data_IF_501818381851
#
_entry.id   IF_501818381851
#
_cell.length_a   1.000
_cell.length_b   1.000
_cell.length_c   1.000
_cell.angle_alpha   90.00
_cell.angle_beta   90.00
_cell.angle_gamma   90.00
#
_symmetry.space_group_name_H-M   'P 1'
#
loop_
_entity.id
_entity.type
_entity.pdbx_description
1 polymer ?
#
# COMPACT_ATOMS: atom_id res chain seq x y z
N UNK A 1 26.14 -18.05 -0.75
CA UNK A 1 25.80 -17.50 -1.67
C UNK A 1 26.55 -18.02 -2.78
N UNK A 2 26.08 -17.89 -4.07
CA UNK A 2 26.94 -18.25 -5.30
C UNK A 2 27.58 -17.20 -5.79
N UNK A 3 28.85 -16.91 -6.46
CA UNK A 3 29.58 -16.26 -7.21
C UNK A 3 29.03 -14.71 -7.89
N UNK A 4 28.21 -15.33 -8.31
CA UNK A 4 27.50 -14.62 -10.12
C UNK A 4 26.11 -14.00 -9.19
N UNK A 5 25.47 -14.31 -7.94
CA UNK A 5 24.82 -13.59 -7.52
C UNK A 5 25.79 -12.44 -6.48
N UNK A 6 26.25 -12.46 -5.69
CA UNK A 6 27.51 -11.51 -5.66
C UNK A 6 27.63 -10.74 -6.39
N UNK A 7 28.36 -11.22 -7.67
CA UNK A 7 28.73 -9.56 -8.61
C UNK A 7 26.77 -9.40 -9.21
N UNK A 8 26.26 -9.86 -9.50
CA UNK A 8 24.30 -9.38 -9.30
C UNK A 8 24.49 -8.52 -8.77
N UNK A 9 24.30 -8.38 -7.17
CA UNK A 9 24.52 -7.51 -6.43
C UNK A 9 25.37 -6.26 -6.56
N UNK A 10 26.58 -6.36 -6.17
CA UNK A 10 27.97 -5.87 -6.96
C UNK A 10 27.09 -4.68 -8.24
N UNK A 11 26.68 -5.20 -9.06
CA UNK A 11 26.17 -4.97 -10.57
C UNK A 11 25.48 -3.93 -10.26
N UNK A 12 24.25 -4.28 -9.66
CA UNK A 12 23.55 -3.42 -9.74
C UNK A 12 23.53 -1.88 -9.02
N UNK A 13 24.00 -2.48 -7.35
CA UNK A 13 24.47 -1.64 -6.41
C UNK A 13 25.38 0.01 -7.30
N UNK A 14 26.00 -0.86 -7.93
CA UNK A 14 27.15 0.26 -8.74
C UNK A 14 26.96 1.49 -10.09
N UNK A 15 25.36 0.37 -10.46
CA UNK A 15 24.97 1.01 -11.71
C UNK A 15 24.38 2.29 -11.92
N UNK A 16 24.36 2.84 -12.75
CA UNK A 16 23.43 4.09 -12.66
C UNK A 16 22.01 4.04 -12.53
N UNK A 17 21.59 4.88 -12.05
CA UNK A 17 19.97 4.82 -11.33
C UNK A 17 18.81 4.34 -12.78
N UNK A 18 18.72 4.48 -14.20
CA UNK A 18 18.40 4.61 -15.28
C UNK A 18 19.13 3.32 -16.20
N UNK A 19 19.74 2.65 -15.60
CA UNK A 19 20.28 1.51 -16.26
C UNK A 19 20.68 0.60 -15.31
N UNK A 20 20.04 0.14 -14.15
CA UNK A 20 19.84 -0.68 -13.05
C UNK A 20 19.22 -2.20 -14.33
N UNK A 21 18.43 -2.34 -14.85
CA UNK A 21 18.08 -3.58 -15.56
C UNK A 21 18.73 -3.58 -16.74
N UNK A 22 19.33 -2.82 -17.51
CA UNK A 22 20.30 -2.70 -18.81
C UNK A 22 21.80 -3.70 -18.02
N UNK A 23 22.38 -3.40 -16.33
CA UNK A 23 23.08 -4.02 -15.79
C UNK A 23 22.60 -5.44 -15.64
N UNK A 24 21.62 -5.80 -15.20
CA UNK A 24 20.92 -7.09 -14.84
C UNK A 24 21.20 -7.80 -16.17
N UNK A 25 21.06 -7.34 -17.43
CA UNK A 25 21.06 -8.25 -18.49
C UNK A 25 22.33 -8.17 -19.03
N UNK A 26 23.24 -7.51 -18.92
CA UNK A 26 24.48 -7.43 -19.34
C UNK A 26 25.53 -8.73 -18.31
N UNK A 27 25.30 -8.81 -17.37
CA UNK A 27 25.62 -9.82 -16.00
C UNK A 27 25.34 -11.28 -16.83
N UNK A 28 23.48 -11.37 -16.93
CA UNK A 28 22.72 -12.31 -17.41
C UNK A 28 23.59 -12.51 -18.75
N UNK A 29 23.76 -12.23 -19.63
CA UNK A 29 24.15 -12.50 -21.29
C UNK A 29 25.46 -13.08 -20.83
N UNK A 30 26.64 -12.36 -19.89
CA UNK A 30 28.07 -12.77 -19.43
C UNK A 30 27.72 -14.04 -18.71
N UNK A 31 27.01 -14.54 -17.24
CA UNK A 31 27.86 -15.34 -16.44
C UNK A 31 26.55 -16.60 -16.84
N UNK A 32 25.47 -16.03 -17.77
CA UNK A 32 24.55 -16.93 -17.64
C UNK A 32 23.82 -17.77 -19.32
N UNK A 33 24.90 -16.51 -20.19
CA UNK A 33 24.28 -17.03 -21.72
C UNK A 33 22.75 -16.51 -21.86
N UNK A 34 22.40 -15.56 -21.44
CA UNK A 34 21.05 -15.31 -21.25
C UNK A 34 20.85 -13.94 -22.36
N UNK A 35 20.27 -14.28 -23.31
CA UNK A 35 20.50 -13.35 -24.57
C UNK A 35 19.38 -11.87 -24.13
N UNK A 36 18.52 -12.10 -23.83
CA UNK A 36 17.23 -11.10 -23.25
C UNK A 36 16.83 -10.84 -22.05
N UNK A 37 16.58 -9.92 -21.51
CA UNK A 37 16.52 -9.59 -20.30
C UNK A 37 15.71 -8.28 -20.03
N UNK A 38 14.07 -8.36 -19.51
CA UNK A 38 12.96 -7.20 -19.54
C UNK A 38 12.14 -7.39 -18.73
N UNK A 39 12.19 -6.08 -17.88
CA UNK A 39 11.41 -5.76 -16.56
C UNK A 39 10.18 -5.28 -17.49
N UNK A 40 8.63 -6.12 -16.67
CA UNK A 40 7.72 -6.10 -16.84
C UNK A 40 6.95 -5.43 -15.31
N UNK A 41 6.62 -4.29 -15.70
CA UNK A 41 6.20 -3.51 -14.35
C UNK A 41 4.77 -3.61 -14.50
N UNK A 42 4.34 -3.76 -13.24
CA UNK A 42 2.98 -3.53 -12.90
C UNK A 42 2.49 -2.15 -13.03
N UNK A 43 1.62 -2.07 -13.56
CA UNK A 43 0.43 -0.65 -13.67
C UNK A 43 0.32 0.12 -12.56
N UNK A 44 -0.51 1.14 -12.84
CA UNK A 44 -1.01 1.58 -11.29
C UNK A 44 -2.53 0.75 -11.52
N UNK A 45 -2.93 0.56 -11.94
CA UNK A 45 -4.43 -0.15 -11.73
C UNK A 45 -3.83 -1.60 -11.32
N UNK A 46 -2.97 -2.20 -11.36
CA UNK A 46 -2.32 -3.61 -11.20
C UNK A 46 -3.24 -4.77 -12.36
N UNK A 47 -3.53 -4.11 -13.53
CA UNK A 47 -4.33 -4.63 -14.36
C UNK A 47 -3.55 -5.35 -15.44
N UNK A 48 -2.35 -4.39 -16.00
CA UNK A 48 -1.25 -4.57 -17.09
C UNK A 48 -0.17 -4.70 -16.46
N UNK A 49 1.04 -5.88 -16.85
CA UNK A 49 2.46 -5.81 -16.72
C UNK A 49 2.96 -5.00 -17.96
N UNK A 50 3.48 -3.76 -17.98
CA UNK A 50 4.02 -2.85 -18.62
C UNK A 50 5.62 -3.47 -18.96
N UNK A 51 6.27 -3.53 -20.45
CA UNK A 51 7.91 -3.69 -20.49
C UNK A 51 8.13 -2.17 -20.17
N UNK A 52 9.27 -2.12 -19.61
CA UNK A 52 10.29 -1.22 -19.16
C UNK A 52 10.88 -0.28 -20.90
N UNK A 53 10.89 -1.01 -21.59
CA UNK A 53 11.45 -0.49 -22.67
C UNK A 53 10.56 -0.40 -24.13
N UNK A 54 9.54 -0.24 -23.45
CA UNK A 54 7.98 0.05 -24.14
C UNK A 54 7.68 -1.25 -24.78
N UNK A 55 6.19 -1.08 -25.38
CA UNK A 55 6.17 -2.36 -26.23
C UNK A 55 4.66 -2.87 -25.82
N UNK A 56 4.16 -3.94 -25.93
CA UNK A 56 2.40 -4.77 -25.63
C UNK A 56 2.65 -4.87 -24.24
N UNK A 57 2.08 -4.26 -23.77
CA UNK A 57 1.19 -4.66 -22.44
C UNK A 57 1.01 -6.43 -22.07
N UNK A 58 1.22 -7.08 -21.22
CA UNK A 58 0.91 -8.37 -20.81
C UNK A 58 -0.66 -8.09 -19.33
N UNK A 59 -2.00 -8.20 -20.20
CA UNK A 59 -2.73 -7.97 -19.74
C UNK A 59 -3.72 -9.71 -19.88
N UNK A 60 -3.68 -10.87 -19.94
CA UNK A 60 -4.57 -11.39 -20.07
C UNK A 60 -3.90 -12.43 -18.78
N UNK A 61 -4.85 -12.81 -17.72
CA UNK A 61 -4.70 -13.55 -16.89
C UNK A 61 -4.15 -14.77 -16.72
N UNK A 62 -4.14 -15.41 -17.87
CA UNK A 62 -3.29 -16.68 -17.92
C UNK A 62 -2.07 -16.96 -18.19
N UNK A 63 -1.34 -15.81 -18.50
CA UNK A 63 -0.03 -15.68 -19.26
C UNK A 63 0.99 -15.94 -17.74
N UNK A 64 2.06 -16.53 -18.23
CA UNK A 64 3.13 -17.15 -17.67
C UNK A 64 3.57 -15.86 -16.34
N UNK A 65 3.94 -14.82 -17.32
CA UNK A 65 4.06 -13.20 -16.24
C UNK A 65 3.27 -13.05 -15.25
N UNK A 66 1.91 -13.63 -14.99
CA UNK A 66 0.78 -13.11 -14.27
C UNK A 66 0.72 -13.88 -13.17
N UNK A 67 1.29 -15.26 -13.48
CA UNK A 67 1.00 -16.39 -13.13
C UNK A 67 2.59 -16.43 -11.45
N UNK A 68 3.37 -15.79 -11.86
CA UNK A 68 4.84 -15.30 -11.38
C UNK A 68 4.60 -14.30 -10.33
N UNK A 69 4.21 -12.94 -11.12
CA UNK A 69 3.26 -11.97 -10.25
C UNK A 69 2.71 -12.20 -9.13
N UNK A 70 1.74 -13.25 -9.15
CA UNK A 70 0.31 -13.31 -8.72
C UNK A 70 1.16 -14.34 -7.15
N UNK A 71 2.11 -15.20 -7.75
CA UNK A 71 2.37 -16.48 -6.90
C UNK A 71 3.30 -16.00 -6.43
N UNK A 72 4.36 -15.19 -6.58
CA UNK A 72 5.35 -14.71 -6.02
C UNK A 72 6.65 -15.77 -5.97
N UNK A 73 6.43 -16.88 -7.07
CA UNK A 73 7.36 -17.43 -7.04
C UNK A 73 7.87 -17.59 -8.80
N UNK A 74 9.52 -18.04 -9.49
CA UNK A 74 9.68 -17.94 -10.60
C UNK A 74 8.54 -18.82 -11.48
N UNK A 75 8.92 -18.94 -12.51
CA UNK A 75 7.87 -19.59 -13.66
C UNK A 75 8.45 -19.75 -14.95
N UNK A 76 8.46 -20.74 -15.33
CA UNK A 76 9.25 -21.13 -16.72
C UNK A 76 7.92 -21.84 -17.85
N UNK A 77 8.18 -21.40 -18.76
CA UNK A 77 7.43 -21.26 -19.70
C UNK A 77 8.15 -21.27 -21.59
N UNK A 78 8.08 -22.32 -22.21
CA UNK A 78 8.73 -22.34 -23.43
C UNK A 78 10.04 -21.49 -23.53
N UNK A 79 11.15 -21.80 -22.42
CA UNK A 79 12.22 -21.33 -22.95
C UNK A 79 12.34 -20.12 -22.40
N UNK A 80 11.49 -18.92 -21.80
CA UNK A 80 11.42 -17.89 -21.11
C UNK A 80 11.18 -18.07 -19.70
N UNK A 81 11.82 -17.45 -19.08
CA UNK A 81 11.67 -17.78 -17.06
C UNK A 81 10.75 -16.61 -16.78
N UNK A 82 10.27 -16.23 -16.18
CA UNK A 82 9.93 -15.14 -15.40
C UNK A 82 10.48 -15.29 -13.66
N UNK A 83 10.68 -14.03 -13.29
CA UNK A 83 11.02 -14.05 -12.08
C UNK A 83 10.55 -12.90 -11.61
N UNK A 84 10.17 -13.11 -9.99
CA UNK A 84 9.41 -12.19 -9.08
C UNK A 84 10.27 -10.97 -8.87
N UNK A 85 9.97 -9.50 -9.25
CA UNK A 85 10.39 -8.59 -9.07
C UNK A 85 10.04 -7.82 -7.77
N UNK A 86 10.03 -8.37 -6.70
CA UNK A 86 9.00 -8.01 -4.72
C UNK A 86 9.98 -7.66 -3.98
N UNK A 87 9.99 -6.67 -3.22
CA UNK A 87 10.19 -6.52 -1.98
C UNK A 87 9.37 -6.13 -0.70
N UNK A 88 9.67 -7.52 0.15
CA UNK A 88 9.12 -7.35 1.45
C UNK A 88 7.33 -7.24 1.45
N UNK A 89 7.11 -7.69 0.18
CA UNK A 89 5.54 -8.40 0.19
C UNK A 89 4.89 -7.34 -1.10
N UNK A 90 5.56 -6.33 -1.61
CA UNK A 90 5.48 -4.92 -2.31
C UNK A 90 6.02 -5.78 -3.71
N UNK A 91 4.81 -6.22 -4.86
CA UNK A 91 4.69 -6.53 -6.06
C UNK A 91 5.45 -5.28 -7.15
N UNK A 92 6.74 -5.26 -7.71
CA UNK A 92 6.73 -3.99 -8.25
C UNK A 92 6.79 -4.70 -9.96
N UNK A 93 6.60 -5.78 -10.09
CA UNK A 93 6.39 -6.68 -11.83
C UNK A 93 7.61 -7.83 -11.25
N UNK A 94 7.58 -8.20 -12.89
CA UNK A 94 8.23 -9.30 -13.24
C UNK A 94 9.34 -8.91 -14.06
N UNK A 95 10.80 -9.84 -14.39
CA UNK A 95 11.99 -10.01 -15.03
C UNK A 95 11.68 -11.01 -15.78
N UNK A 96 11.45 -11.14 -16.81
CA UNK A 96 11.57 -11.85 -18.06
C UNK A 96 12.72 -11.90 -18.65
N UNK A 97 13.21 -13.15 -19.09
CA UNK A 97 14.44 -13.88 -18.75
C UNK A 97 14.23 -14.68 -20.04
N UNK A 98 15.27 -15.01 -21.45
CA UNK A 98 15.13 -16.07 -22.31
C UNK A 98 16.83 -16.10 -23.24
N UNK A 99 17.51 -17.20 -23.43
CA UNK A 99 17.00 -18.51 -23.08
C UNK A 99 17.08 -18.98 -21.80
N UNK A 100 16.33 -19.65 -20.84
CA UNK A 100 17.13 -20.26 -19.52
C UNK A 100 16.24 -21.59 -19.37
N UNK A 101 17.08 -22.29 -18.55
CA UNK A 101 16.24 -23.52 -17.76
C UNK A 101 16.15 -23.59 -15.96
N UNK A 102 14.96 -24.37 -15.92
CA UNK A 102 14.07 -24.39 -14.45
C UNK A 102 15.65 -24.31 -13.81
N UNK A 103 16.58 -24.62 -13.82
CA UNK A 103 17.72 -25.56 -13.16
C UNK A 103 18.15 -23.90 -12.22
N UNK A 104 18.31 -22.76 -13.12
CA UNK A 104 18.69 -21.81 -13.15
C UNK A 104 17.98 -20.36 -12.67
N UNK A 105 16.43 -20.81 -12.21
CA UNK A 105 15.53 -19.71 -11.74
C UNK A 105 15.93 -19.49 -9.95
N UNK A 106 15.62 -20.31 -9.38
CA UNK A 106 16.27 -20.13 -8.00
C UNK A 106 17.38 -18.79 -8.39
N UNK A 107 18.64 -19.01 -8.90
CA UNK A 107 19.46 -18.02 -8.90
C UNK A 107 19.23 -16.91 -8.73
N UNK A 108 18.76 -16.77 -10.52
CA UNK A 108 18.52 -15.98 -10.69
C UNK A 108 17.31 -14.99 -9.95
N UNK A 109 15.98 -15.53 -9.81
CA UNK A 109 15.97 -14.78 -8.73
C UNK A 109 16.27 -14.36 -6.99
N UNK A 110 17.27 -14.90 -6.78
CA UNK A 110 17.72 -13.92 -5.57
C UNK A 110 18.64 -12.17 -6.31
N UNK A 111 18.96 -12.48 -7.85
CA UNK A 111 19.51 -11.21 -8.34
C UNK A 111 18.18 -10.15 -8.72
N UNK A 112 16.92 -11.00 -9.02
CA UNK A 112 15.50 -10.23 -9.26
C UNK A 112 15.18 -9.32 -7.99
N UNK A 113 15.10 -9.95 -6.91
CA UNK A 113 14.84 -9.91 -5.53
C UNK A 113 16.04 -8.57 -5.52
N UNK A 114 17.40 -8.59 -5.18
CA UNK A 114 18.30 -7.37 -5.17
C UNK A 114 17.75 -6.31 -6.20
N UNK A 115 17.50 -6.54 -7.20
CA UNK A 115 17.05 -5.19 -8.20
C UNK A 115 15.74 -4.90 -7.69
N UNK A 116 14.91 -5.84 -7.13
CA UNK A 116 13.58 -5.06 -6.42
C UNK A 116 13.89 -4.22 -5.32
N UNK A 117 14.83 -4.40 -4.36
CA UNK A 117 15.56 -3.25 -3.61
C UNK A 117 15.77 -2.00 -4.17
N UNK A 118 16.68 -1.92 -5.30
CA UNK A 118 17.65 -1.12 -5.84
C UNK A 118 16.55 0.00 -6.54
N UNK A 119 15.47 -1.00 -7.47
CA UNK A 119 14.54 -0.06 -7.75
C UNK A 119 13.47 0.76 -6.57
N UNK A 120 13.57 0.53 -5.58
CA UNK A 120 12.70 1.01 -4.65
C UNK A 120 14.01 2.46 -3.96
N UNK A 121 15.03 2.03 -4.21
CA UNK A 121 15.74 2.93 -3.45
C UNK A 121 15.81 4.51 -4.55
N UNK A 122 15.83 3.93 -5.62
CA UNK A 122 16.29 5.05 -6.78
C UNK A 122 14.82 5.16 -7.09
N UNK A 123 13.65 5.45 -7.04
CA UNK A 123 12.46 5.44 -7.39
C UNK A 123 12.71 7.20 -6.75
N UNK A 124 12.85 7.91 -6.49
CA UNK A 124 13.19 9.39 -5.45
C UNK A 124 14.18 10.32 -6.52
N UNK A 125 15.04 9.12 -7.16
CA UNK A 125 16.06 9.67 -8.07
C UNK A 125 15.96 9.78 -9.87
N UNK A 126 14.87 8.98 -10.30
CA UNK A 126 14.51 9.33 -11.60
C UNK A 126 13.31 8.55 -11.80
N UNK A 127 12.74 9.44 -13.04
CA UNK A 127 11.61 9.14 -13.95
C UNK A 127 11.23 7.71 -13.98
N UNK A 128 11.95 7.44 -14.81
CA UNK A 128 12.40 6.21 -15.79
C UNK A 128 11.34 4.94 -15.36
N UNK A 129 11.44 4.41 -14.12
CA UNK A 129 10.51 3.61 -13.47
C UNK A 129 8.85 3.65 -13.28
N UNK A 130 8.38 5.44 -12.78
CA UNK A 130 7.65 5.82 -12.65
C UNK A 130 6.68 6.07 -13.85
N UNK A 131 7.60 6.27 -15.19
CA UNK A 131 6.66 6.66 -16.52
C UNK A 131 6.97 5.36 -16.84
N UNK A 132 7.31 4.80 -17.05
CA UNK A 132 7.29 3.16 -17.57
C UNK A 132 6.38 2.61 -17.06
N UNK A 133 6.02 2.28 -15.83
CA UNK A 133 4.38 1.93 -15.07
C UNK A 133 3.20 2.66 -15.59
N UNK A 134 3.10 3.86 -16.59
CA UNK A 134 2.47 4.01 -17.20
C UNK A 134 1.45 3.74 -17.71
N UNK A 135 0.19 3.00 -18.03
CA UNK A 135 -0.62 2.97 -19.56
C UNK A 135 -1.11 4.01 -19.98
N UNK A 136 -1.18 4.89 -19.32
CA UNK A 136 -1.78 6.39 -19.72
C UNK A 136 -1.47 7.33 -18.90
N UNK A 137 -1.68 8.86 -19.12
CA UNK A 137 -0.91 10.36 -18.06
C UNK A 137 -2.10 10.08 -17.31
N UNK A 138 -1.40 10.58 -15.64
CA UNK A 138 -1.74 10.60 -14.45
C UNK A 138 -2.40 12.48 -15.22
N UNK A 139 -3.46 12.26 -14.43
CA UNK A 139 -3.72 13.79 -13.68
C UNK A 139 -2.95 14.50 -12.46
N UNK A 140 -2.34 15.69 -12.83
CA UNK A 140 -2.04 16.19 -11.28
C UNK A 140 -2.60 15.86 -10.35
N UNK A 141 -3.49 15.39 -9.69
CA UNK A 141 -4.13 15.05 -8.52
C UNK A 141 -3.83 13.88 -8.31
N UNK A 142 -4.11 13.32 -9.50
CA UNK A 142 -3.45 11.48 -9.45
C UNK A 142 -1.81 11.22 -8.73
N UNK A 143 -1.30 12.13 -9.63
CA UNK A 143 0.18 12.73 -9.30
C UNK A 143 0.70 12.31 -7.95
N UNK A 144 -0.06 13.40 -7.21
CA UNK A 144 0.01 14.05 -5.93
C UNK A 144 -0.32 12.80 -4.89
N UNK A 145 -1.00 11.97 -4.78
CA UNK A 145 -2.12 10.92 -4.57
C UNK A 145 -1.09 9.77 -4.53
N UNK A 146 -0.23 9.60 -5.97
CA UNK A 146 0.66 8.30 -5.69
C UNK A 146 1.83 9.03 -5.13
N UNK A 147 2.75 10.16 -5.37
CA UNK A 147 3.50 10.39 -4.43
C UNK A 147 3.64 10.10 -2.85
N UNK A 148 1.92 10.46 -2.42
CA UNK A 148 2.16 9.96 -0.84
C UNK A 148 1.27 8.76 -0.83
N UNK A 149 1.03 8.07 -1.17
CA UNK A 149 0.75 6.59 -0.84
C UNK A 149 1.40 6.07 -0.36
N UNK A 150 1.53 4.90 0.49
CA UNK A 150 2.98 3.91 1.07
C UNK A 150 2.65 2.67 -0.48
N UNK A 151 3.57 2.00 -0.55
CA UNK A 151 3.48 0.71 -0.93
C UNK A 151 2.50 0.14 -1.05
N UNK A 152 1.88 -0.62 -1.86
CA UNK A 152 0.74 -0.80 -2.44
C UNK A 152 0.39 -2.02 -1.80
N UNK A 153 1.13 -3.06 -1.03
CA UNK A 153 1.46 -3.97 -0.15
C UNK A 153 1.93 -4.40 0.90
N UNK A 154 2.24 -4.89 1.94
CA UNK A 154 3.38 -5.19 2.74
C UNK A 154 2.83 -6.89 3.60
N UNK A 155 4.21 -7.65 3.65
CA UNK A 155 3.82 -8.84 3.73
C UNK A 155 5.02 -9.31 5.21
N UNK A 156 4.63 -9.81 6.43
CA UNK A 156 5.12 -9.56 7.79
C UNK A 156 4.70 -11.03 7.83
N UNK A 157 5.23 -11.92 8.85
CA UNK A 157 4.81 -13.51 9.67
C UNK A 157 3.69 -12.92 10.18
N UNK A 158 3.63 -11.98 10.75
CA UNK A 158 2.14 -11.33 11.67
C UNK A 158 1.18 -10.94 11.00
N UNK A 159 1.45 -10.59 9.69
CA UNK A 159 0.30 -9.70 8.92
C UNK A 159 0.07 -9.49 7.03
N UNK A 160 -0.43 -10.25 6.64
CA UNK A 160 -0.40 -9.23 5.18
C UNK A 160 -1.36 -8.14 4.76
N UNK A 161 -0.83 -7.08 4.11
CA UNK A 161 -1.68 -6.04 4.16
C UNK A 161 -1.66 -5.58 2.83
N UNK A 162 -2.16 -4.72 2.16
CA UNK A 162 -2.57 -4.26 0.86
C UNK A 162 -3.72 -3.08 0.42
N UNK A 163 -3.49 -2.09 -0.01
CA UNK A 163 -4.30 -1.31 -0.50
C UNK A 163 -4.00 -0.95 -1.95
N UNK A 164 -5.10 -0.14 -2.89
CA UNK A 164 -5.46 0.25 -3.87
C UNK A 164 -6.89 1.54 -3.84
N UNK A 165 -6.39 2.17 -4.50
CA UNK A 165 -7.26 3.38 -5.36
C UNK A 165 -7.65 3.41 -6.36
N UNK A 166 -9.06 2.86 -7.18
CA UNK A 166 -9.48 3.65 -8.14
C UNK A 166 -10.47 5.02 -8.07
N UNK A 167 -10.66 5.95 -9.65
CA UNK A 167 -9.78 5.06 -10.78
C UNK A 167 -8.47 5.79 -10.55
N UNK A 168 -6.96 4.73 -10.69
CA UNK A 168 -5.36 5.11 -10.30
C UNK A 168 -4.99 6.32 -10.78
N UNK A 169 -5.65 6.38 -12.14
CA UNK A 169 -5.56 7.63 -12.92
C UNK A 169 -5.96 8.91 -13.01
N UNK A 170 -7.01 9.39 -12.15
CA UNK A 170 -8.11 10.80 -12.29
C UNK A 170 -8.80 10.90 -10.45
N UNK A 171 -7.69 10.26 -10.13
CA UNK A 171 -8.14 10.43 -8.23
C UNK A 171 -8.37 11.73 -8.20
N UNK A 172 -10.01 11.72 -6.91
CA UNK A 172 -10.81 13.01 -6.58
C UNK A 172 -10.25 13.61 -5.39
N UNK A 173 -9.96 12.52 -4.29
CA UNK A 173 -9.44 13.27 -2.91
C UNK A 173 -9.41 12.04 -2.08
N UNK A 174 -9.62 10.76 -2.00
CA UNK A 174 -9.60 9.19 -1.15
C UNK A 174 -8.14 9.00 -1.38
N UNK A 175 -7.67 8.90 -0.17
CA UNK A 175 -6.51 8.15 -0.06
C UNK A 175 -6.62 6.90 1.16
N UNK A 176 -5.35 6.27 0.98
CA UNK A 176 -4.90 5.69 2.40
C UNK A 176 -3.59 5.93 2.46
N UNK A 177 -3.24 5.33 3.81
CA UNK A 177 -1.51 5.35 4.48
C UNK A 177 -1.55 4.33 5.71
N UNK A 178 -0.23 3.78 5.72
CA UNK A 178 -0.23 2.60 6.62
C UNK A 178 1.44 2.46 7.16
N UNK A 179 1.80 2.15 7.95
CA UNK A 179 2.97 2.23 8.73
C UNK A 179 3.16 0.71 9.80
N UNK A 180 4.73 0.68 10.02
CA UNK A 180 4.70 -0.38 11.04
C UNK A 180 6.07 -0.24 11.82
N UNK A 181 6.03 -0.64 13.36
CA UNK A 181 7.15 -0.97 13.47
C UNK A 181 7.51 -2.27 14.20
N UNK A 182 6.83 -3.45 13.38
CA UNK A 182 7.33 -4.58 14.04
C UNK A 182 6.50 -5.11 15.12
N UNK A 183 5.42 -4.29 16.55
CA UNK A 183 4.65 -3.97 17.10
C UNK A 183 3.41 -4.01 16.65
N UNK A 184 3.14 -2.87 16.30
CA UNK A 184 1.55 -1.84 15.80
C UNK A 184 1.55 -2.08 14.00
N UNK A 185 0.42 -2.12 13.82
CA UNK A 185 0.31 -1.51 12.34
C UNK A 185 -0.75 -0.55 12.29
N UNK A 186 -0.32 1.00 11.87
CA UNK A 186 -1.07 2.04 11.67
C UNK A 186 -1.90 1.96 10.51
N UNK A 187 -3.11 2.68 10.48
CA UNK A 187 -3.81 2.44 8.87
C UNK A 187 -4.78 3.36 8.84
N UNK A 188 -4.51 4.32 8.08
CA UNK A 188 -6.14 5.20 7.65
C UNK A 188 -6.46 5.07 6.22
N UNK A 189 -8.03 5.39 6.37
CA UNK A 189 -8.67 6.06 4.98
C UNK A 189 -9.02 7.16 5.61
N UNK A 190 -8.98 7.87 3.76
CA UNK A 190 -9.44 9.07 4.31
C UNK A 190 -10.29 9.41 2.79
N UNK A 191 -11.40 10.01 3.29
CA UNK A 191 -11.68 10.61 2.14
C UNK A 191 -12.47 12.05 1.92
N UNK A 192 -11.65 12.40 0.99
CA UNK A 192 -11.36 14.21 1.25
C UNK A 192 -12.40 14.47 0.25
N UNK A 193 -13.25 16.08 0.98
CA UNK A 193 -13.85 16.25 0.23
C UNK A 193 -13.81 17.06 -0.76
N UNK A 194 -14.28 17.49 -2.13
CA UNK A 194 -13.84 18.32 -3.46
C UNK A 194 -13.44 17.65 -4.31
N UNK A 195 -12.88 17.97 -5.16
CA UNK A 195 -12.41 17.27 -6.75
C UNK A 195 -11.38 17.86 -7.22
N UNK A 196 -10.10 16.99 -7.53
CA UNK A 196 -8.73 17.43 -8.34
C UNK A 196 -7.87 17.68 -7.77
N UNK A 197 -7.05 18.47 -7.95
CA UNK A 197 -6.05 19.63 -7.27
C UNK A 197 -6.28 19.70 -5.81
N UNK A 198 -7.21 20.59 -5.27
CA UNK A 198 -7.83 21.13 -3.86
C UNK A 198 -8.36 20.07 -3.48
N UNK A 199 -8.92 18.59 -3.61
CA UNK A 199 -9.11 17.76 -2.60
C UNK A 199 -7.51 16.64 -2.43
N UNK A 200 -6.68 16.75 -3.28
CA UNK A 200 -5.63 16.10 -3.21
C UNK A 200 -4.82 16.81 -2.02
N UNK A 201 -4.44 18.44 -2.32
CA UNK A 201 -3.65 18.89 -1.50
C UNK A 201 -4.33 18.82 0.42
N UNK A 202 -5.59 19.06 0.05
CA UNK A 202 -6.62 18.95 1.53
C UNK A 202 -6.37 17.04 2.35
N UNK A 203 -6.17 16.61 1.53
CA UNK A 203 -5.78 15.03 1.99
C UNK A 203 -4.43 14.74 2.50
N UNK A 204 -3.48 15.27 1.34
CA UNK A 204 -1.93 15.92 1.76
C UNK A 204 -1.76 16.37 3.39
N UNK A 205 -2.59 17.45 3.31
CA UNK A 205 -2.63 18.10 4.66
C UNK A 205 -2.57 17.56 5.89
N UNK A 206 -4.02 16.88 5.55
CA UNK A 206 -4.61 15.90 6.91
C UNK A 206 -3.51 14.27 6.94
N UNK A 207 -2.97 13.64 5.82
CA UNK A 207 -2.08 12.30 5.75
C UNK A 207 -0.75 13.52 6.71
N UNK A 208 -0.46 14.56 6.29
CA UNK A 208 1.08 14.44 6.84
C UNK A 208 1.02 15.01 8.36
N UNK A 209 -0.01 15.77 8.60
CA UNK A 209 -0.46 15.95 10.11
C UNK A 209 -0.51 14.08 10.81
N UNK A 210 -1.44 13.65 10.25
CA UNK A 210 -1.35 12.12 11.09
C UNK A 210 -0.18 11.28 10.98
N UNK A 211 0.76 11.38 9.89
CA UNK A 211 2.19 10.74 9.67
C UNK A 211 2.68 11.02 11.37
N UNK A 212 3.05 13.22 10.79
CA UNK A 212 3.62 13.84 12.22
C UNK A 212 3.07 13.61 13.83
N UNK A 213 1.85 13.48 14.04
CA UNK A 213 0.97 12.59 15.21
C UNK A 213 1.80 11.19 15.67
N UNK A 214 1.84 10.27 14.52
CA UNK A 214 1.99 9.07 14.83
C UNK A 214 3.47 8.90 15.17
N UNK A 215 4.22 10.21 14.23
CA UNK A 215 5.69 9.60 14.71
C UNK A 215 5.85 10.26 15.88
N UNK A 216 5.72 11.07 16.62
CA UNK A 216 5.36 11.66 18.19
C UNK A 216 5.08 10.92 18.99
N UNK A 217 4.06 9.57 18.89
CA UNK A 217 3.62 8.25 19.97
C UNK A 217 2.85 8.56 20.46
N UNK A 218 2.10 9.84 20.18
CA UNK A 218 0.81 10.58 20.29
C UNK A 218 -0.58 9.00 20.52
N UNK A 219 -1.50 9.47 21.25
CA UNK A 219 -2.92 8.16 21.13
C UNK A 219 -3.59 8.77 19.90
N UNK A 220 -4.28 7.50 19.01
CA UNK A 220 -5.10 7.60 18.04
C UNK A 220 -5.89 8.39 18.10
N UNK A 221 -6.70 9.10 19.48
CA UNK A 221 -7.53 10.04 19.45
C UNK A 221 -6.90 11.06 19.33
N UNK A 222 -5.64 11.68 19.77
CA UNK A 222 -4.75 12.88 19.72
C UNK A 222 -4.39 12.59 18.11
N UNK A 223 -3.74 11.90 17.69
CA UNK A 223 -3.90 12.13 16.43
C UNK A 223 -5.11 12.50 15.91
N UNK A 224 -5.70 12.13 15.59
CA UNK A 224 -7.23 12.67 14.99
C UNK A 224 -7.56 13.94 14.95
N UNK A 225 -7.28 14.45 16.48
CA UNK A 225 -7.66 15.62 16.80
C UNK A 225 -6.40 16.58 16.88
N UNK A 226 -5.19 16.52 16.11
CA UNK A 226 -3.86 16.90 15.86
C UNK A 226 -4.37 17.13 14.20
N UNK A 227 -4.51 16.38 13.67
CA UNK A 227 -4.81 16.06 12.03
C UNK A 227 -6.29 17.26 11.69
N UNK A 228 -7.18 17.13 12.85
CA UNK A 228 -8.67 17.70 12.96
C UNK A 228 -8.02 18.91 12.87
N UNK A 229 -7.22 19.71 13.88
CA UNK A 229 -6.98 20.98 14.25
C UNK A 229 -6.04 21.63 13.13
N UNK A 230 -5.42 20.99 12.08
CA UNK A 230 -4.42 21.84 11.08
C UNK A 230 -5.77 21.58 10.28
N UNK A 231 -6.50 20.64 9.74
CA UNK A 231 -7.13 20.65 8.61
C UNK A 231 -8.28 22.09 9.03
N UNK A 232 -8.58 21.90 10.18
CA UNK A 232 -9.91 23.21 10.58
C UNK A 232 -9.38 24.69 10.70
N UNK A 233 -7.40 24.70 10.99
CA UNK A 233 -6.96 26.44 11.06
C UNK A 233 -7.10 26.78 9.55
N UNK A 234 -7.03 25.70 8.42
CA UNK A 234 -6.70 26.20 7.32
C UNK A 234 -8.20 26.44 6.68
N UNK A 235 -9.06 25.85 6.64
CA UNK A 235 -10.54 25.47 6.02
C UNK A 235 -11.69 26.05 6.60
N UNK A 236 -11.16 26.41 7.90
CA UNK A 236 -12.44 26.72 9.26
C UNK A 236 -13.26 26.38 8.83
N UNK A 237 -13.94 24.73 8.40
CA UNK A 237 -14.86 23.69 8.66
C UNK A 237 -15.65 24.03 7.26
N UNK A 238 -15.11 25.08 6.17
CA UNK A 238 -15.73 24.77 5.01
C UNK A 238 -15.10 23.35 3.93
N UNK A 239 -13.63 22.99 4.39
CA UNK A 239 -13.74 21.50 3.43
C UNK A 239 -13.03 20.77 4.97
N UNK A 240 -13.57 19.50 5.20
CA UNK A 240 -13.19 18.64 5.50
C UNK A 240 -13.00 17.11 5.28
N UNK A 241 -12.61 16.30 5.63
CA UNK A 241 -12.39 14.76 5.65
C UNK A 241 -12.85 13.72 6.79
N UNK A 242 -13.90 13.08 5.81
CA UNK A 242 -14.23 11.70 6.24
C UNK A 242 -12.94 10.61 6.72
N UNK A 243 -12.86 9.83 7.89
CA UNK A 243 -11.03 9.27 7.55
C UNK A 243 -11.58 8.49 9.20
N UNK A 244 -11.00 7.10 8.86
CA UNK A 244 -10.87 5.87 9.80
C UNK A 244 -9.28 5.78 9.99
N UNK A 245 -9.44 6.03 11.00
CA UNK A 245 -7.60 5.28 11.70
C UNK A 245 -7.94 4.01 12.61
N UNK A 246 -6.84 3.32 12.37
CA UNK A 246 -6.78 1.75 12.77
C UNK A 246 -5.55 1.96 13.26
N UNK A 247 -5.27 1.26 14.92
CA UNK A 247 -3.47 1.20 15.33
C UNK A 247 -4.39 -0.57 15.62
N UNK A 248 -3.51 -1.72 15.26
CA UNK A 248 -3.09 -2.55 15.51
C UNK A 248 -2.62 -3.09 16.49
N UNK A 249 -2.01 -3.73 17.32
CA UNK A 249 -1.45 -4.54 18.34
C UNK A 249 -0.83 -5.77 17.76
N UNK A 250 0.58 -6.13 16.98
CA UNK A 250 0.28 -7.45 16.25
C UNK A 250 0.82 -8.64 17.15
N UNK A 251 0.82 -8.31 18.68
CA UNK A 251 1.30 -9.28 19.25
C UNK A 251 -0.29 -9.63 20.15
N UNK A 252 -1.09 -8.41 20.87
CA UNK A 252 -2.53 -9.43 21.40
C UNK A 252 -3.93 -9.28 20.17
N UNK A 253 -3.59 -8.73 18.89
CA UNK A 253 -5.02 -8.89 18.07
C UNK A 253 -5.86 -7.54 18.42
N UNK A 254 -5.34 -6.58 19.48
CA UNK A 254 -6.51 -5.40 20.24
C UNK A 254 -6.40 -4.39 18.54
N UNK A 255 -7.23 -4.58 18.21
CA UNK A 255 -7.34 -3.09 17.24
C UNK A 255 -7.86 -1.92 17.67
N UNK A 256 -7.77 -0.73 18.07
CA UNK A 256 -8.02 0.49 18.27
C UNK A 256 -8.22 1.03 17.22
N UNK A 257 -10.11 1.78 17.11
CA UNK A 257 -10.29 2.61 15.93
C UNK A 257 -10.95 3.88 15.97
N UNK A 258 -10.29 5.32 15.22
CA UNK A 258 -11.13 6.12 15.63
C UNK A 258 -11.68 6.42 14.30
N UNK A 259 -12.92 6.47 14.43
CA UNK A 259 -13.99 6.47 13.37
C UNK A 259 -14.55 8.20 13.22
N UNK A 260 -13.87 8.46 12.34
CA UNK A 260 -13.92 10.12 12.05
C UNK A 260 -15.19 10.71 10.87
N UNK A 261 -16.04 10.23 10.67
CA UNK A 261 -17.30 10.36 9.64
C UNK A 261 -16.72 9.73 8.61
N UNK A 262 -16.63 8.02 8.40
CA UNK A 262 -15.64 7.34 7.47
C UNK A 262 -16.63 6.36 7.12
N UNK A 263 -15.23 6.07 5.94
CA UNK A 263 -15.45 4.03 5.40
C UNK A 263 -15.79 3.66 6.44
N UNK A 264 -16.29 2.14 5.80
CA UNK A 264 -16.64 0.97 6.40
C UNK A 264 -16.11 0.43 6.65
N UNK A 265 -15.45 -0.11 8.03
CA UNK A 265 -14.52 -0.97 8.63
C UNK A 265 -15.70 -2.49 8.65
N UNK A 266 -15.16 -3.62 7.55
CA UNK A 266 -15.87 -4.81 7.76
C UNK A 266 -14.71 -6.11 8.19
N UNK A 267 -15.47 -6.69 8.65
CA UNK A 267 -14.64 -8.18 9.45
C UNK A 267 -14.67 -9.14 8.43
N UNK A 268 -13.83 -10.08 7.85
CA UNK A 268 -14.40 -11.14 7.30
C UNK A 268 -13.88 -12.56 8.36
N UNK A 269 -14.59 -13.04 9.34
CA UNK A 269 -14.22 -14.40 10.14
C UNK A 269 -14.63 -15.40 9.78
N UNK A 270 -14.18 -16.80 9.47
CA UNK A 270 -14.93 -17.93 9.49
C UNK A 270 -15.74 -17.67 8.24
N UNK A 271 -15.69 -17.02 7.49
CA UNK A 271 -16.63 -16.80 5.90
C UNK A 271 -17.74 -15.98 5.99
N UNK A 272 -17.66 -15.87 7.60
CA UNK A 272 -19.00 -14.87 7.74
C UNK A 272 -18.50 -12.92 7.48
N UNK A 273 -19.57 -12.57 6.87
CA UNK A 273 -18.65 -10.72 6.60
C UNK A 273 -20.13 -9.79 7.40
N UNK A 274 -19.15 -9.16 8.57
CA UNK A 274 -20.06 -8.39 9.08
C UNK A 274 -19.02 -6.89 9.61
N UNK A 275 -19.94 -6.21 9.36
CA UNK A 275 -19.61 -4.55 9.69
C UNK A 275 -19.53 -4.34 10.74
N UNK A 276 -18.50 -3.75 11.37
CA UNK A 276 -18.00 -3.04 12.69
C UNK A 276 -18.35 -2.12 13.06
N UNK A 277 -19.47 -2.45 14.19
CA UNK A 277 -20.47 -0.72 14.62
C UNK A 277 -19.32 -0.01 15.58
N UNK A 278 -18.84 0.72 14.96
CA UNK A 278 -18.44 1.61 15.47
C UNK A 278 -19.04 3.04 15.69
N UNK A 279 -18.86 4.05 16.41
CA UNK A 279 -19.35 5.15 16.60
C UNK A 279 -19.01 5.69 16.00
N UNK A 280 -19.79 6.52 14.88
CA UNK A 280 -19.39 7.36 13.84
C UNK A 280 -18.83 9.18 14.83
N UNK A 281 -17.90 9.18 14.66
CA UNK A 281 -17.41 11.16 15.25
C UNK A 281 -17.84 12.10 14.03
N UNK A 282 -17.75 13.15 14.37
CA UNK A 282 -17.32 14.38 13.56
C UNK A 282 -15.93 13.86 12.32
N UNK A 283 -16.28 14.48 11.31
CA UNK A 283 -15.14 14.49 10.15
C UNK A 283 -14.09 15.45 10.85
N UNK A 284 -12.62 15.03 10.20
CA UNK A 284 -11.52 16.00 10.64
C UNK A 284 -11.82 16.92 9.64
N UNK A 285 -11.47 17.91 10.97
CA UNK A 285 -11.76 19.64 9.88
C UNK A 285 -13.15 20.48 10.03
N UNK A 286 -14.15 19.66 10.75
CA UNK A 286 -15.39 20.48 10.68
C UNK A 286 -15.62 21.06 11.41
N UNK A 287 -15.25 20.68 12.59
CA UNK A 287 -15.85 21.62 13.91
C UNK A 287 -14.43 22.04 14.86
N UNK A 288 -14.44 23.15 15.26
CA UNK A 288 -13.15 23.72 16.23
C UNK A 288 -12.91 23.16 17.46
N UNK A 289 -11.65 22.12 17.62
CA UNK A 289 -11.54 21.79 18.86
C UNK A 289 -12.42 19.99 18.88
N UNK A 290 -12.22 19.36 17.99
CA UNK A 290 -12.73 18.30 17.82
C UNK A 290 -12.44 17.30 18.97
N UNK A 291 -13.19 16.27 20.00
CA UNK A 291 -12.85 15.52 20.50
C UNK A 291 -12.85 14.20 20.20
N UNK A 292 -11.73 13.41 20.25
CA UNK A 292 -12.48 12.55 19.39
C UNK A 292 -12.00 11.25 20.56
N UNK A 293 -12.56 9.68 20.00
CA UNK A 293 -12.31 9.14 21.26
C UNK A 293 -12.27 7.85 20.39
N UNK A 294 -11.23 6.81 21.37
CA UNK A 294 -10.86 5.39 20.94
C UNK A 294 -11.67 4.49 21.17
N UNK A 295 -11.99 3.41 19.88
CA UNK A 295 -12.83 2.14 20.14
C UNK A 295 -12.01 0.96 20.09
N UNK A 296 -12.50 0.09 20.89
CA UNK A 296 -11.57 -1.21 20.40
C UNK A 296 -12.72 -2.67 19.91
N UNK A 297 -12.01 -3.51 19.07
CA UNK A 297 -12.11 -4.68 18.57
C UNK A 297 -11.07 -5.62 18.59
N UNK A 298 -11.35 -6.89 19.22
CA UNK A 298 -10.50 -7.95 19.71
C UNK A 298 -10.87 -8.65 17.93
N UNK A 299 -9.17 -8.81 17.45
CA UNK A 299 -9.63 -9.24 16.37
C UNK A 299 -9.19 -11.09 16.55
N UNK A 300 -9.25 -11.97 15.56
CA UNK A 300 -8.68 -13.86 15.94
C UNK A 300 -7.81 -13.99 15.15
N UNK A 301 -6.79 -14.65 15.27
CA UNK A 301 -5.87 -15.33 14.18
C UNK A 301 -6.58 -15.64 13.25
N UNK A 302 -6.24 -15.19 11.95
CA UNK A 302 -7.37 -15.35 10.47
C UNK A 302 -8.09 -14.32 10.62
N UNK A 303 -8.37 -13.51 10.89
CA UNK A 303 -9.59 -12.70 10.83
C UNK A 303 -8.85 -11.51 9.39
N UNK A 304 -9.85 -11.33 8.78
CA UNK A 304 -9.55 -10.20 7.43
C UNK A 304 -10.43 -9.01 7.73
N UNK A 305 -9.38 -7.84 7.91
CA UNK A 305 -10.40 -6.94 7.72
C UNK A 305 -10.08 -6.04 6.46
N UNK A 306 -11.38 -4.99 6.26
CA UNK A 306 -11.56 -4.56 4.83
C UNK A 306 -11.63 -2.60 5.27
N UNK A 307 -11.16 -2.05 4.92
CA UNK A 307 -11.24 -0.73 5.33
C UNK A 307 -12.21 -0.56 3.34
N UNK A 308 -13.24 0.41 3.43
CA UNK A 308 -14.00 0.63 2.23
C UNK A 308 -14.84 1.02 1.91
N UNK A 309 -14.09 2.55 1.47
CA UNK A 309 -14.46 3.92 1.08
C UNK A 309 -16.00 3.72 0.30
N UNK A 310 -16.67 4.86 0.58
CA UNK A 310 -18.35 5.18 -0.05
C UNK A 310 -17.98 4.79 -1.53
N UNK A 311 -16.93 5.15 -2.47
CA UNK A 311 -17.13 5.08 -4.02
C UNK A 311 -17.20 3.34 -4.37
N UNK A 312 -16.95 2.83 -3.12
CA UNK A 312 -17.08 1.49 -3.00
C UNK A 312 -18.39 1.12 -3.33
N UNK A 313 -19.04 1.33 -2.03
CA UNK A 313 -20.76 0.95 -1.50
C UNK A 313 -21.43 1.56 -2.12
N UNK A 314 -21.36 2.69 -3.00
CA UNK A 314 -22.21 3.19 -3.23
C UNK A 314 -22.48 3.59 -5.06
N UNK A 315 -20.99 2.97 -5.67
CA UNK A 315 -21.24 2.22 -6.98
C UNK A 315 -22.54 2.02 -7.71
N UNK A 316 -22.68 2.81 -8.57
CA UNK A 316 -24.37 2.49 -9.25
C UNK A 316 -23.89 1.46 -10.50
N UNK A 317 -24.78 0.28 -10.36
CA UNK A 317 -24.99 -0.65 -11.52
C UNK A 317 -26.19 -0.33 -12.23
N UNK A 318 -26.24 -0.71 -13.33
CA UNK A 318 -27.49 -0.58 -13.98
C UNK A 318 -29.14 -0.29 -13.20
N UNK A 319 -29.58 -0.96 -12.16
CA UNK A 319 -30.27 -1.18 -11.12
C UNK A 319 -30.32 -1.00 -9.92
N UNK A 320 -28.71 -1.31 -9.51
CA UNK A 320 -28.37 -1.51 -7.90
C UNK A 320 -27.20 -0.73 -7.75
N UNK A 321 -26.76 -0.48 -6.36
CA UNK A 321 -25.55 -0.15 -5.96
C UNK A 321 -24.92 -1.32 -5.23
N UNK A 322 -23.52 -0.95 -5.31
CA UNK A 322 -22.35 -2.11 -5.38
C UNK A 322 -22.55 -2.91 -4.10
N UNK A 323 -22.68 -2.00 -2.85
CA UNK A 323 -22.55 -2.10 -1.51
C UNK A 323 -23.68 -3.04 -1.11
N UNK A 324 -25.03 -2.98 -2.10
CA UNK A 324 -26.22 -3.59 -1.61
C UNK A 324 -25.98 -5.11 -1.54
N UNK A 325 -25.53 -5.59 -2.80
CA UNK A 325 -25.91 -6.63 -3.38
C UNK A 325 -24.61 -7.89 -4.01
N UNK A 326 -23.33 -6.96 -3.90
CA UNK A 326 -22.31 -7.43 -4.69
C UNK A 326 -21.24 -7.80 -3.88
N UNK A 327 -20.80 -6.30 -2.58
CA UNK A 327 -19.83 -6.39 -1.83
C UNK A 327 -19.86 -7.48 -0.97
N UNK A 328 -21.10 -7.92 -0.28
CA UNK A 328 -20.48 -9.01 1.07
C UNK A 328 -20.44 -10.66 0.03
N UNK A 329 -21.01 -11.00 -0.99
CA UNK A 329 -20.41 -12.38 -1.51
C UNK A 329 -19.06 -11.98 -2.61
N UNK A 330 -18.70 -10.74 -2.98
CA UNK A 330 -17.16 -10.28 -3.11
C UNK A 330 -16.63 -10.92 -2.05
N UNK A 331 -16.82 -10.12 -1.04
CA UNK A 331 -15.39 -9.89 0.26
C UNK A 331 -15.58 -12.11 0.83
N UNK A 332 -16.61 -12.60 0.35
CA UNK A 332 -16.93 -13.93 1.15
C UNK A 332 -15.93 -14.70 0.12
N UNK A 333 -16.28 -14.54 -0.97
CA UNK A 333 -15.19 -14.91 -2.41
C UNK A 333 -13.73 -14.78 -2.22
N UNK A 334 -13.11 -13.88 -1.46
CA UNK A 334 -11.30 -12.86 -1.37
C UNK A 334 -10.91 -14.08 0.20
N UNK A 335 -11.66 -15.02 0.71
CA UNK A 335 -10.92 -15.88 1.93
C UNK A 335 -10.08 -16.73 1.13
N UNK A 336 -9.97 -17.27 0.07
CA UNK A 336 -9.19 -18.30 -0.01
C UNK A 336 -7.49 -17.61 -0.77
N UNK A 337 -7.68 -15.91 -0.68
CA UNK A 337 -6.87 -15.16 -1.69
C UNK A 337 -5.89 -14.54 -0.57
N UNK A 338 -4.59 -14.03 -1.57
CA UNK A 338 -3.84 -13.09 -0.12
C UNK A 338 -4.23 -11.73 -0.44
N UNK A 339 -3.73 -10.88 0.29
CA UNK A 339 -4.20 -9.88 1.09
C UNK A 339 -5.03 -8.66 -0.56
N UNK A 340 -3.55 -8.75 -1.56
CA UNK A 340 -3.07 -8.09 -2.63
C UNK A 340 -4.61 -8.80 -3.79
N UNK A 341 -4.62 -9.64 -3.79
CA UNK A 341 -5.14 -10.68 -4.55
C UNK A 341 -6.90 -9.99 -4.42
N UNK A 342 -6.81 -10.14 -2.92
CA UNK A 342 -8.40 -10.02 -2.89
C UNK A 342 -9.31 -8.31 -3.12
N UNK A 343 -7.81 -7.47 -2.47
CA UNK A 343 -8.06 -5.85 -3.34
C UNK A 343 -8.22 -5.93 -4.86
N UNK A 344 -7.27 -6.59 -5.36
CA UNK A 344 -7.45 -6.66 -7.05
C UNK A 344 -9.10 -7.45 -7.40
N UNK A 345 -9.39 -8.41 -6.75
CA UNK A 345 -10.51 -8.94 -7.49
C UNK A 345 -11.76 -8.31 -7.24
N UNK A 346 -11.37 -8.23 -5.83
CA UNK A 346 -12.80 -7.13 -5.38
C UNK A 346 -13.06 -5.60 -6.65
N UNK A 347 -11.90 -4.84 -6.27
CA UNK A 347 -11.95 -3.63 -7.99
C UNK A 347 -12.25 -4.08 -9.49
N UNK A 348 -11.44 -5.11 -9.63
CA UNK A 348 -12.02 -6.05 -10.61
C UNK A 348 -13.89 -6.12 -10.89
N UNK A 349 -13.89 -7.00 -9.90
CA UNK A 349 -16.09 -7.15 -9.53
C UNK A 349 -16.39 -5.58 -9.72
N UNK A 350 -16.11 -5.08 -9.22
CA UNK A 350 -16.38 -3.33 -9.10
C UNK A 350 -16.27 -3.23 -10.09
N UNK A 351 -15.36 -3.23 -11.16
CA UNK A 351 -15.59 -2.05 -11.82
C UNK A 351 -16.08 -3.20 -13.44
N UNK A 352 -15.56 -4.33 -13.13
CA UNK A 352 -17.58 -5.35 -14.11
C UNK A 352 -18.70 -4.92 -13.84
N UNK A 353 -19.20 -4.48 -12.32
CA UNK A 353 -20.00 -3.97 -11.75
C UNK A 353 -21.26 -2.76 -12.74
N UNK A 354 -20.21 -1.95 -12.45
CA UNK A 354 -20.53 -0.39 -12.91
C UNK A 354 -20.15 -0.76 -14.38
N UNK A 355 -21.04 -0.37 -15.31
CA UNK A 355 -21.09 -0.24 -16.69
C UNK A 355 -20.58 1.29 -17.26
N UNK A 356 -20.28 2.21 -16.44
CA UNK A 356 -19.30 3.75 -16.87
C UNK A 356 -18.14 3.34 -16.30
N UNK A 357 -17.75 4.53 -15.96
CA UNK A 357 -16.36 5.18 -15.34
C UNK A 357 -17.16 5.19 -13.75
N UNK A 358 -16.23 4.78 -12.68
CA UNK A 358 -16.00 5.05 -11.60
C UNK A 358 -16.82 6.59 -11.33
N UNK A 359 -18.44 6.85 -10.84
CA UNK A 359 -18.42 8.51 -10.08
C UNK A 359 -17.53 9.35 -9.01
N UNK A 360 -16.76 8.58 -8.34
CA UNK A 360 -16.40 8.53 -7.41
C UNK A 360 -14.97 7.78 -6.79
N UNK A 361 -13.94 7.89 -6.38
CA UNK A 361 -12.86 7.21 -5.64
C UNK A 361 -13.23 6.10 -5.36
N UNK A 362 -12.70 4.96 -5.54
CA UNK A 362 -13.09 3.56 -4.50
C UNK A 362 -11.28 3.34 -3.62
N UNK A 363 -11.85 3.53 -2.87
CA UNK A 363 -10.53 2.76 -1.66
C UNK A 363 -10.94 1.29 -0.99
N UNK A 364 -9.98 0.93 -1.09
CA UNK A 364 -10.18 -0.73 -0.57
C UNK A 364 -8.66 -1.10 0.15
N UNK A 365 -8.71 -1.13 1.59
CA UNK A 365 -7.63 -1.40 2.15
C UNK A 365 -7.95 -3.05 2.69
N UNK A 366 -6.78 -3.99 2.21
CA UNK A 366 -7.28 -5.30 3.09
C UNK A 366 -6.28 -5.58 4.37
N UNK A 367 -6.46 -5.98 5.23
CA UNK A 367 -5.52 -6.37 6.38
C UNK A 367 -5.95 -7.91 6.97
N UNK A 368 -4.75 -8.56 7.07
CA UNK A 368 -5.09 -10.05 7.62
C UNK A 368 -4.40 -10.47 8.47
N UNK A 369 -4.44 -10.18 10.16
CA UNK A 369 -4.18 -10.54 11.10
C UNK A 369 -3.76 -12.33 10.64
N UNK A 370 -2.48 -12.37 10.83
CA UNK A 370 -1.90 -14.04 10.99
C UNK A 370 -1.25 -14.63 12.75
N UNK A 371 -1.98 -13.73 13.19
CA UNK A 371 -1.70 -13.87 14.84
C UNK A 371 0.01 -13.17 15.08
N UNK A 372 0.62 -13.68 16.50
CA UNK A 372 1.57 -13.42 17.03
C UNK A 372 2.72 -13.96 16.73
N UNK A 373 4.05 -13.38 16.42
CA UNK A 373 4.96 -14.12 16.37
C UNK A 373 6.12 -14.99 17.37
N UNK A 374 5.87 -15.85 17.80
CA UNK A 374 7.05 -16.48 18.19
C UNK A 374 8.28 -15.13 18.84
N UNK A 375 8.49 -14.76 19.88
CA UNK A 375 9.44 -13.74 20.49
C UNK A 375 11.01 -14.51 19.62
N UNK A 376 11.31 -13.65 19.04
CA UNK A 376 12.71 -13.49 18.30
C UNK A 376 13.62 -12.92 19.58
N UNK A 377 14.06 -13.26 20.25
CA UNK A 377 14.80 -12.38 21.13
C UNK A 377 15.98 -11.47 20.57
N UNK A 378 15.52 -10.16 21.42
CA UNK A 378 15.93 -8.58 20.72
C UNK A 378 17.34 -8.38 20.07
N UNK A 379 17.79 -8.31 19.11
CA UNK A 379 19.67 -8.23 19.21
C UNK A 379 19.22 -6.82 20.16
N UNK A 380 20.37 -6.92 20.99
CA UNK A 380 20.11 -5.59 22.10
C UNK A 380 20.81 -4.26 21.72
N UNK A 381 21.15 -4.51 20.36
CA UNK A 381 22.04 -2.93 20.44
C UNK A 381 20.98 -2.20 19.55
N UNK A 382 20.40 -2.02 19.16
CA UNK A 382 19.49 -1.03 18.55
C UNK A 382 18.36 -0.02 19.10
N UNK A 383 18.20 -0.84 20.41
CA UNK A 383 16.83 -0.11 20.90
C UNK A 383 17.70 0.95 22.43
N UNK A 384 18.57 0.69 22.87
CA UNK A 384 19.33 1.20 23.32
C UNK A 384 19.90 2.59 22.89
N UNK A 385 19.72 3.16 21.58
CA UNK A 385 20.34 4.49 21.21
C UNK A 385 19.12 4.90 20.93
N UNK A 386 18.14 4.87 21.10
CA UNK A 386 16.66 5.01 20.24
C UNK A 386 16.04 6.08 21.99
N UNK A 387 16.02 4.77 23.19
CA UNK A 387 15.62 5.15 23.81
C UNK A 387 15.97 6.59 24.70
N UNK A 388 17.93 6.31 24.78
CA UNK A 388 18.30 7.77 25.43
C UNK A 388 18.07 8.90 25.14
N UNK A 389 17.64 9.31 23.35
CA UNK A 389 17.11 10.50 23.01
C UNK A 389 15.71 11.07 23.26
N UNK A 390 14.89 10.52 24.19
CA UNK A 390 13.70 10.69 24.58
C UNK A 390 13.48 11.37 25.65
N UNK A 391 14.84 11.46 26.68
CA UNK A 391 14.81 11.78 27.99
C UNK A 391 15.01 13.27 28.17
N UNK A 392 15.89 13.79 27.26
CA UNK A 392 16.85 15.05 26.93
C UNK A 392 16.10 16.82 26.34
N UNK A 393 14.93 16.18 25.92
CA UNK A 393 14.27 17.52 25.11
C UNK A 393 12.96 17.65 25.41
N UNK A 394 12.56 18.40 26.74
CA UNK A 394 12.11 19.39 27.25
C UNK A 394 12.46 20.53 27.78
N UNK A 395 11.95 21.38 26.82
CA UNK A 395 12.67 23.35 27.23
C UNK A 395 11.77 23.22 29.09
N UNK A 396 12.95 23.42 29.95
CA UNK A 396 11.62 24.22 30.99
C UNK A 396 11.83 25.51 30.30
N UNK A 397 10.46 25.69 30.59
CA UNK A 397 9.52 26.89 30.91
C UNK A 397 10.40 28.29 31.27
N UNK A 398 10.83 29.12 30.66
CA UNK A 398 11.25 30.77 31.31
C UNK A 398 9.89 31.41 31.51
N UNK A 399 9.78 31.39 32.60
CA UNK A 399 8.76 32.48 33.20
C UNK A 399 9.56 33.63 32.82
N UNK A 400 8.92 34.38 31.94
CA UNK A 400 9.36 36.26 31.31
C UNK A 400 8.56 36.93 32.99
N UNK A 401 9.19 37.52 33.62
CA UNK A 401 9.08 38.39 35.17
C UNK A 401 8.63 39.54 34.26
N UNK A 402 7.48 40.40 34.15
CA UNK A 402 7.61 41.65 33.75
C UNK A 402 8.19 42.73 34.51
N UNK A 403 8.62 43.83 33.58
CA UNK A 403 8.54 45.04 33.71
C UNK A 403 8.35 45.91 32.99
#
# INVERSE_FOLDING_TARGET
MTEPVDKGRAAITAAPVDLLVTRVGELFEQEYGIADTELLQVDYRLAALLPLGGGEAVTAPGHPAWRCFDHQSPTHADGVGYLPVSMRGERRGVLRVTPVTDARLAELTEVATALAHELAAVDAGTDVYRVARRSRRLTLAAEVQWELLPGRSRLRPSFSLAGQLEPAYAVRGDSFDWSDDGQRVWLATINGMGEGVVASMLTTLATCALRNARRAGISLADQASLADQAVYDLHRGEQYLATLLLELDLRTGLLTAVDAGSPRLVLLRDGEVSVQPLEEQFPLGMFEGTNYREQFVQLQRGDRLFMISDGVIEAAGSAERYGQTALDRMLRRTAPMTALDAVRSLLGDLRAFVASDLTDDAVVVCLDWLGPQPETPPAESVRAAAVDHRADRLPQDRQVSGE
#
